data_IF_261758063686
#
_entry.id   IF_261758063686
#
_cell.length_a   1.000
_cell.length_b   1.000
_cell.length_c   1.000
_cell.angle_alpha   90.00
_cell.angle_beta   90.00
_cell.angle_gamma   90.00
#
_symmetry.space_group_name_H-M   'P 1'
#
loop_
_entity.id
_entity.type
_entity.pdbx_description
1 polymer ?
#
# COMPACT_ATOMS: atom_id res chain seq x y z
N UNK A 1 7.57 46.82 -16.59
CA UNK A 1 7.48 46.96 -15.34
C UNK A 1 6.49 45.74 -14.74
N UNK A 2 6.57 44.95 -14.87
CA UNK A 2 5.85 43.50 -14.46
C UNK A 2 6.32 42.78 -13.22
N UNK A 3 5.73 42.76 -12.58
CA UNK A 3 6.48 42.50 -10.99
C UNK A 3 5.93 40.81 -10.94
N UNK A 4 6.69 40.36 -10.77
CA UNK A 4 6.56 38.85 -10.93
C UNK A 4 6.29 38.09 -9.24
N UNK A 5 5.07 38.15 -8.42
CA UNK A 5 5.30 37.69 -7.01
C UNK A 5 5.39 36.33 -7.11
N UNK A 6 6.63 35.56 -6.49
CA UNK A 6 6.69 34.45 -5.81
C UNK A 6 6.00 34.26 -4.88
N UNK A 7 5.01 33.54 -5.22
CA UNK A 7 4.51 32.66 -4.06
C UNK A 7 5.44 31.11 -3.26
N UNK A 8 6.26 31.43 -2.26
CA UNK A 8 7.20 30.61 -1.65
C UNK A 8 5.94 29.65 -0.69
N UNK A 9 5.70 28.90 -1.00
CA UNK A 9 4.29 27.91 0.03
C UNK A 9 5.79 27.49 1.05
N UNK A 10 5.56 27.65 2.18
CA UNK A 10 5.46 26.87 3.30
C UNK A 10 5.04 25.82 3.60
N UNK A 11 5.92 24.48 3.46
CA UNK A 11 4.95 23.47 4.08
C UNK A 11 5.04 23.26 5.26
N UNK A 12 4.23 23.48 6.43
CA UNK A 12 4.88 23.57 7.58
C UNK A 12 4.77 21.72 8.17
N UNK A 13 5.65 21.53 7.90
CA UNK A 13 5.88 20.09 8.64
C UNK A 13 5.86 19.87 10.10
N UNK A 14 3.61 19.59 10.02
CA UNK A 14 3.49 18.92 11.78
C UNK A 14 4.26 17.51 11.81
N UNK A 15 4.64 17.32 12.84
CA UNK A 15 5.63 16.76 13.51
C UNK A 15 4.14 16.04 14.37
N UNK A 16 3.70 14.85 13.87
CA UNK A 16 2.66 13.95 14.32
C UNK A 16 3.71 13.15 15.56
N UNK A 17 3.14 13.10 16.70
CA UNK A 17 3.51 12.95 17.83
C UNK A 17 2.48 11.84 18.38
N UNK A 18 2.68 10.47 17.83
CA UNK A 18 2.38 9.27 18.37
C UNK A 18 2.11 8.60 19.43
N UNK A 19 1.26 8.37 20.29
CA UNK A 19 1.13 7.66 21.51
C UNK A 19 1.49 6.27 20.95
N UNK A 20 2.61 5.36 21.80
CA UNK A 20 2.39 4.07 21.48
C UNK A 20 1.46 3.21 22.29
N UNK A 21 0.33 2.38 21.57
CA UNK A 21 -0.79 1.93 22.51
C UNK A 21 -1.23 0.64 21.65
N UNK A 22 -1.14 0.74 20.14
CA UNK A 22 -2.18 0.04 19.34
C UNK A 22 -1.32 -1.09 18.72
N UNK A 23 -0.37 -1.07 18.68
CA UNK A 23 0.76 -2.49 18.25
C UNK A 23 0.93 -3.75 18.69
N UNK A 24 0.24 -3.91 20.00
CA UNK A 24 0.77 -5.10 20.47
C UNK A 24 -0.50 -6.54 20.02
N UNK A 25 -2.14 -5.72 19.48
CA UNK A 25 -2.81 -6.35 18.82
C UNK A 25 -2.84 -6.89 17.81
N UNK A 26 -2.46 -6.02 16.90
CA UNK A 26 -1.92 -6.22 15.19
C UNK A 26 -1.22 -7.25 14.70
N UNK A 27 0.14 -7.69 15.99
CA UNK A 27 1.08 -8.61 15.71
C UNK A 27 0.36 -9.89 16.12
N UNK A 28 -0.89 -10.44 16.46
CA UNK A 28 -1.22 -11.77 16.64
C UNK A 28 -1.94 -12.13 15.38
N UNK A 29 -1.95 -11.29 14.31
CA UNK A 29 -2.81 -11.43 12.76
C UNK A 29 -1.75 -12.50 12.66
N UNK A 30 -1.92 -13.40 12.02
CA UNK A 30 -1.18 -14.65 11.45
C UNK A 30 -1.62 -15.92 10.61
N UNK A 31 -3.37 -15.60 9.80
CA UNK A 31 -3.45 -16.56 9.08
C UNK A 31 -4.72 -15.53 8.39
N UNK A 32 -5.54 -16.19 7.31
CA UNK A 32 -6.36 -15.72 6.77
C UNK A 32 -7.53 -17.04 6.58
N UNK A 33 -9.22 -15.82 6.64
CA UNK A 33 -10.01 -16.92 6.75
C UNK A 33 -10.68 -16.67 5.08
N UNK A 34 -11.43 -17.30 4.86
CA UNK A 34 -11.31 -17.27 3.10
C UNK A 34 -13.62 -17.17 3.22
N UNK A 35 -13.66 -16.52 2.41
CA UNK A 35 -15.37 -16.54 2.08
C UNK A 35 -16.00 -16.63 1.21
N UNK A 36 -15.43 -17.70 0.07
CA UNK A 36 -15.73 -17.97 -1.22
C UNK A 36 -17.11 -17.65 -1.62
N UNK A 37 -17.65 -16.93 -2.70
CA UNK A 37 -19.35 -16.55 -3.29
C UNK A 37 -19.63 -16.16 -2.30
N UNK A 38 -19.22 -14.81 -1.57
CA UNK A 38 -19.87 -13.66 -0.54
C UNK A 38 -21.04 -13.56 -1.68
N UNK A 39 -20.67 -12.90 -2.92
CA UNK A 39 -22.10 -12.98 -4.06
C UNK A 39 -21.75 -14.26 -4.98
N UNK A 40 -22.62 -14.88 -5.27
CA UNK A 40 -23.07 -15.84 -6.12
C UNK A 40 -23.92 -16.09 -6.89
N UNK A 41 -24.32 -14.86 -7.93
CA UNK A 41 -25.58 -14.66 -8.68
C UNK A 41 -25.31 -15.89 -9.60
N UNK A 42 -23.74 -16.27 -9.90
CA UNK A 42 -23.81 -17.13 -11.19
C UNK A 42 -22.71 -18.43 -10.50
N UNK A 43 -23.89 -19.51 -10.13
CA UNK A 43 -23.31 -20.17 -9.04
C UNK A 43 -22.62 -21.45 -10.37
N UNK A 44 -22.70 -21.55 -11.31
CA UNK A 44 -22.26 -22.30 -12.46
C UNK A 44 -21.26 -21.91 -13.02
N UNK A 45 -20.58 -20.91 -12.23
CA UNK A 45 -18.59 -20.36 -12.68
C UNK A 45 -18.32 -21.58 -11.58
N UNK A 46 -16.49 -21.71 -12.23
CA UNK A 46 -16.12 -22.36 -11.40
C UNK A 46 -15.17 -21.73 -10.72
N UNK A 47 -14.40 -21.87 -9.35
CA UNK A 47 -14.09 -21.14 -8.63
C UNK A 47 -12.35 -21.92 -8.18
N UNK A 48 -11.72 -21.53 -8.54
CA UNK A 48 -10.64 -22.42 -8.07
C UNK A 48 -9.88 -21.39 -7.41
N UNK A 49 -9.70 -21.85 -5.79
CA UNK A 49 -8.70 -20.61 -4.77
C UNK A 49 -7.38 -21.44 -4.25
N UNK A 50 -6.24 -20.69 -4.21
CA UNK A 50 -4.97 -20.77 -3.82
C UNK A 50 -4.86 -20.43 -2.81
N UNK A 51 -4.37 -20.83 -1.31
CA UNK A 51 -4.05 -20.00 -0.15
C UNK A 51 -2.82 -20.05 0.59
N UNK A 52 -1.91 -19.11 0.48
CA UNK A 52 -0.47 -19.63 1.33
C UNK A 52 0.08 -18.66 1.89
N UNK A 53 -1.33 -17.93 2.63
CA UNK A 53 -0.76 -16.98 3.20
C UNK A 53 0.62 -16.79 4.41
N UNK A 54 0.90 -15.47 4.23
CA UNK A 54 0.73 -14.40 3.78
C UNK A 54 1.78 -14.22 2.63
N UNK A 55 1.97 -15.32 1.92
CA UNK A 55 2.75 -15.70 0.79
C UNK A 55 1.65 -15.55 -0.52
N UNK A 56 1.06 -15.58 -0.58
CA UNK A 56 0.16 -15.86 -1.75
C UNK A 56 -1.45 -16.13 -1.16
N UNK A 57 -2.07 -15.48 -1.70
CA UNK A 57 -3.74 -15.81 -1.83
C UNK A 57 -4.12 -15.86 -3.41
N UNK A 58 -4.91 -16.69 -3.80
CA UNK A 58 -5.44 -16.25 -5.18
C UNK A 58 -6.97 -16.79 -5.64
N UNK A 59 -7.55 -16.19 -6.64
CA UNK A 59 -9.27 -16.46 -6.83
C UNK A 59 -8.89 -16.43 -8.20
N UNK A 60 -9.11 -17.40 -8.74
CA UNK A 60 -9.72 -17.69 -10.42
C UNK A 60 -10.89 -17.81 -10.19
N UNK A 61 -11.58 -17.66 -11.18
CA UNK A 61 -13.21 -17.44 -11.64
C UNK A 61 -12.94 -17.50 -12.98
N UNK A 62 -13.97 -18.66 -13.45
CA UNK A 62 -14.24 -19.22 -15.13
C UNK A 62 -15.60 -19.54 -15.21
N UNK A 63 -15.59 -19.39 -16.27
CA UNK A 63 -17.36 -19.05 -17.23
C UNK A 63 -18.46 -18.04 -16.45
N UNK A 64 -18.38 -16.73 -15.77
CA UNK A 64 -19.12 -16.28 -15.11
C UNK A 64 -20.12 -15.66 -16.14
N UNK A 65 -20.93 -16.16 -16.39
CA UNK A 65 -22.17 -16.38 -17.66
C UNK A 65 -23.33 -16.55 -17.20
N UNK A 66 -24.31 -16.13 -17.33
CA UNK A 66 -25.32 -16.75 -17.17
C UNK A 66 -26.32 -15.48 -18.07
N UNK A 67 -28.52 -15.96 -17.94
CA UNK A 67 -29.03 -14.57 -18.28
C UNK A 67 -29.11 -14.15 -17.24
N UNK A 68 -29.11 -14.09 -16.28
CA UNK A 68 -29.64 -12.70 -15.62
C UNK A 68 -28.46 -12.88 -13.67
N UNK A 69 -28.46 -12.36 -13.12
CA UNK A 69 -27.32 -12.24 -11.74
C UNK A 69 -26.58 -11.06 -12.18
N UNK A 70 -26.06 -10.35 -11.10
CA UNK A 70 -24.82 -9.38 -11.12
C UNK A 70 -23.58 -9.42 -11.44
N UNK A 71 -23.05 -10.27 -10.33
CA UNK A 71 -21.75 -11.05 -10.20
C UNK A 71 -21.18 -12.02 -9.30
N UNK A 72 -20.46 -12.60 -9.43
CA UNK A 72 -19.45 -12.98 -8.56
C UNK A 72 -18.82 -12.50 -7.51
N UNK A 73 -18.76 -12.64 -6.19
CA UNK A 73 -17.13 -12.24 -5.66
C UNK A 73 -16.98 -12.95 -4.21
N UNK A 74 -15.72 -13.51 -4.15
CA UNK A 74 -15.23 -14.12 -3.14
C UNK A 74 -14.18 -12.86 -2.80
N UNK A 75 -13.64 -13.60 -1.36
CA UNK A 75 -13.09 -12.60 -0.25
C UNK A 75 -12.31 -13.00 0.62
N UNK A 76 -11.18 -12.64 0.61
CA UNK A 76 -10.64 -12.96 2.56
C UNK A 76 -10.36 -12.08 3.36
N UNK A 77 -10.38 -12.13 4.58
CA UNK A 77 -10.26 -11.45 5.67
C UNK A 77 -8.83 -11.96 6.52
N UNK A 78 -8.23 -10.81 7.22
CA UNK A 78 -7.15 -10.84 8.69
C UNK A 78 -8.26 -12.01 9.44
N UNK A 79 -7.10 -12.98 10.09
CA UNK A 79 -7.41 -13.87 11.18
C UNK A 79 -6.13 -14.31 12.08
N UNK A 80 -6.74 -14.32 13.05
CA UNK A 80 -5.22 -14.15 14.52
C UNK A 80 -6.06 -15.47 15.14
N UNK A 81 -6.72 -16.64 14.35
CA UNK A 81 -7.15 -17.44 15.47
C UNK A 81 -7.03 -18.77 13.98
N UNK A 82 -5.87 -18.61 13.17
CA UNK A 82 -6.11 -19.96 12.17
C UNK A 82 -6.62 -20.06 11.14
N UNK A 83 -7.48 -18.92 10.87
CA UNK A 83 -8.35 -18.77 9.94
C UNK A 83 -9.49 -19.22 10.50
N UNK A 84 -9.72 -19.19 11.47
CA UNK A 84 -11.33 -19.51 12.00
C UNK A 84 -12.54 -18.72 12.00
N UNK A 85 -12.03 -17.19 12.02
CA UNK A 85 -13.09 -16.30 12.14
C UNK A 85 -12.13 -14.98 11.54
N UNK A 86 -12.87 -14.08 10.84
CA UNK A 86 -12.19 -12.84 10.75
C UNK A 86 -11.85 -12.06 12.06
N UNK A 87 -10.61 -11.47 11.51
CA UNK A 87 -9.91 -10.27 13.06
C UNK A 87 -10.80 -9.39 12.43
N UNK A 88 -11.88 -8.67 13.60
CA UNK A 88 -12.42 -7.64 13.72
C UNK A 88 -11.03 -6.28 14.38
N UNK A 89 -10.81 -5.66 13.84
CA UNK A 89 -10.43 -3.92 14.18
C UNK A 89 -11.16 -3.24 14.85
N UNK A 90 -10.32 -2.38 15.44
CA UNK A 90 -11.25 -1.28 16.40
C UNK A 90 -10.81 0.07 16.09
N UNK A 91 -11.30 0.74 16.58
CA UNK A 91 -11.28 2.41 16.34
C UNK A 91 -9.75 2.54 17.27
N UNK A 92 -9.14 2.17 18.43
CA UNK A 92 -8.22 1.90 18.85
C UNK A 92 -6.81 1.48 17.80
N UNK A 93 -7.04 0.76 16.48
CA UNK A 93 -6.22 0.19 16.18
C UNK A 93 -5.30 1.19 15.25
N UNK A 94 -4.11 1.46 14.91
CA UNK A 94 -3.50 1.98 13.96
C UNK A 94 -2.06 1.28 13.57
N UNK A 95 -2.48 1.56 11.85
CA UNK A 95 -1.83 -0.08 11.00
C UNK A 95 -1.63 0.10 10.08
N UNK A 96 -0.02 -0.45 9.16
CA UNK A 96 -0.62 -0.49 8.00
C UNK A 96 -0.35 -1.73 6.90
N UNK A 97 -1.50 -1.62 6.26
CA UNK A 97 -1.47 -3.18 5.35
C UNK A 97 -0.91 -2.45 4.19
N UNK A 98 -0.35 -3.12 3.39
CA UNK A 98 0.65 -3.35 2.08
C UNK A 98 0.47 -5.15 1.57
N UNK A 99 0.05 -5.17 0.29
CA UNK A 99 -0.25 -5.86 -0.66
C UNK A 99 0.22 -5.63 -2.04
N UNK A 100 1.02 -6.92 -2.79
CA UNK A 100 1.03 -6.39 -4.29
C UNK A 100 -0.45 -7.61 -4.52
N UNK A 101 -0.70 -6.40 -6.03
CA UNK A 101 -2.20 -6.87 -6.46
C UNK A 101 -1.88 -7.47 -7.67
N UNK A 102 -2.57 -8.51 -8.14
CA UNK A 102 -2.73 -8.55 -9.99
C UNK A 102 -3.51 -8.92 -9.94
N UNK A 103 -4.37 -8.49 -11.25
CA UNK A 103 -5.49 -8.62 -11.86
C UNK A 103 -5.74 -8.77 -12.43
N UNK A 104 -6.20 -10.08 -13.54
CA UNK A 104 -6.49 -10.35 -14.71
C UNK A 104 -7.87 -10.58 -15.34
N UNK A 105 -8.50 -9.92 -16.46
CA UNK A 105 -9.83 -10.72 -17.36
C UNK A 105 -9.78 -10.91 -18.47
N UNK A 106 -10.69 -11.89 -18.73
CA UNK A 106 -10.39 -12.43 -20.35
C UNK A 106 -12.54 -12.49 -20.24
N UNK A 107 -12.60 -11.86 -21.09
CA UNK A 107 -12.02 -10.31 -21.87
C UNK A 107 -12.39 -9.29 -20.56
N UNK A 108 -11.59 -8.16 -20.40
CA UNK A 108 -10.88 -7.49 -20.04
C UNK A 108 -12.95 -5.87 -19.33
N UNK A 109 -13.59 -6.83 -20.37
CA UNK A 109 -15.29 -5.91 -19.85
C UNK A 109 -16.19 -7.07 -20.18
N UNK A 110 -16.87 -7.88 -19.08
CA UNK A 110 -17.39 -6.94 -18.20
C UNK A 110 -16.44 -6.76 -17.01
N UNK A 111 -16.71 -5.61 -16.13
CA UNK A 111 -15.45 -5.17 -14.87
C UNK A 111 -15.27 -6.48 -14.27
N UNK A 112 -14.00 -6.74 -13.81
CA UNK A 112 -13.47 -7.27 -13.27
C UNK A 112 -12.74 -6.43 -11.86
N UNK A 113 -12.54 -6.68 -10.72
CA UNK A 113 -12.09 -5.70 -9.58
C UNK A 113 -11.46 -6.53 -8.45
N UNK A 114 -10.20 -6.02 -8.08
CA UNK A 114 -9.56 -6.49 -6.95
C UNK A 114 -8.78 -5.24 -6.29
N UNK A 115 -8.99 -5.80 -4.46
CA UNK A 115 -7.71 -4.73 -4.29
C UNK A 115 -8.73 -5.19 -2.41
N UNK A 116 -8.62 -4.41 -1.99
CA UNK A 116 -8.82 -4.68 -0.42
C UNK A 116 -10.30 -4.07 -0.22
N UNK A 117 -11.39 -5.33 0.66
CA UNK A 117 -12.52 -5.15 0.91
C UNK A 117 -12.50 -4.62 2.60
N UNK A 118 -13.55 -3.90 2.97
CA UNK A 118 -13.59 -3.64 4.51
C UNK A 118 -14.98 -3.99 4.63
N UNK A 119 -15.24 -4.67 5.48
CA UNK A 119 -16.42 -5.42 5.79
C UNK A 119 -17.05 -5.06 7.37
N UNK A 120 -18.29 -4.09 7.28
CA UNK A 120 -18.61 -3.48 8.25
C UNK A 120 -19.38 -3.96 8.37
N UNK A 121 -20.40 -4.44 10.26
CA UNK A 121 -21.74 -5.39 10.15
C UNK A 121 -22.73 -4.21 10.29
N UNK A 122 -22.51 -2.64 10.51
CA UNK A 122 -23.08 -1.31 11.25
C UNK A 122 -23.11 -0.57 9.59
N UNK A 123 -22.41 -0.73 8.64
CA UNK A 123 -22.54 -0.17 7.34
C UNK A 123 -21.80 -0.62 6.25
N UNK A 124 -22.48 -0.32 5.19
CA UNK A 124 -22.47 -1.37 3.78
C UNK A 124 -20.85 -1.08 3.77
N UNK A 125 -19.75 -2.07 4.02
CA UNK A 125 -18.60 -2.19 3.46
C UNK A 125 -17.85 -0.83 2.45
N UNK A 126 -16.75 -0.95 2.72
CA UNK A 126 -16.05 -0.37 1.42
C UNK A 126 -15.16 -0.76 0.79
N UNK A 127 -14.07 -0.63 -0.36
CA UNK A 127 -13.46 -1.16 -1.70
C UNK A 127 -12.10 -0.27 -1.61
N UNK A 128 -10.90 -0.35 -1.92
CA UNK A 128 -9.95 0.01 -2.28
C UNK A 128 -9.44 -0.57 -3.08
N UNK A 129 -9.39 -0.74 -4.71
CA UNK A 129 -9.40 -1.66 -5.69
C UNK A 129 -8.49 -1.19 -6.38
N UNK A 130 -8.40 -2.01 -8.14
CA UNK A 130 -8.02 -1.65 -9.11
C UNK A 130 -9.23 -2.30 -10.21
N UNK A 131 -9.63 -1.78 -11.06
CA UNK A 131 -10.25 -2.42 -12.43
C UNK A 131 -9.85 -2.81 -14.02
N UNK A 132 -10.57 -3.91 -14.33
CA UNK A 132 -9.81 -4.15 -15.59
C UNK A 132 -10.67 -2.80 -16.69
N UNK A 133 -12.53 -2.70 -16.87
CA UNK A 133 -12.80 -1.82 -17.62
C UNK A 133 -12.70 -0.37 -17.52
N UNK A 134 -12.52 0.15 -16.37
CA UNK A 134 -12.44 1.20 -16.06
C UNK A 134 -10.90 2.08 -15.74
N UNK A 135 -10.09 1.11 -16.06
CA UNK A 135 -8.62 1.16 -15.30
C UNK A 135 -8.24 1.98 -14.49
N UNK A 136 -8.84 1.89 -13.72
CA UNK A 136 -8.88 2.77 -12.08
C UNK A 136 -8.31 2.47 -11.23
N UNK A 137 -7.81 3.39 -10.18
CA UNK A 137 -6.74 2.90 -8.91
C UNK A 137 -8.15 3.60 -7.75
N UNK A 138 -8.93 3.15 -7.53
CA UNK A 138 -9.97 4.09 -6.48
C UNK A 138 -10.43 3.34 -5.02
N UNK A 139 -10.06 4.23 -3.93
CA UNK A 139 -10.97 3.85 -2.67
C UNK A 139 -12.44 4.89 -2.67
N UNK A 140 -13.24 4.12 -2.06
CA UNK A 140 -14.63 4.10 -2.23
C UNK A 140 -15.74 3.22 -1.12
N UNK A 141 -16.76 3.70 -0.88
CA UNK A 141 -18.03 3.00 -0.73
C UNK A 141 -17.83 2.62 0.83
N UNK A 142 -19.05 2.91 1.32
CA UNK A 142 -19.59 2.74 2.59
C UNK A 142 -18.79 3.58 3.68
N UNK A 143 -18.09 3.52 4.30
CA UNK A 143 -17.27 4.73 5.36
C UNK A 143 -16.72 4.67 5.11
N UNK A 144 -15.38 4.34 3.21
CA UNK A 144 -14.38 4.55 3.44
C UNK A 144 -14.57 5.88 2.33
N UNK A 145 -13.64 6.77 2.78
CA UNK A 145 -12.96 8.58 2.45
C UNK A 145 -12.86 8.35 1.23
N UNK A 146 -13.86 8.79 -0.12
CA UNK A 146 -13.18 8.73 -1.43
C UNK A 146 -11.88 9.10 -1.69
N UNK A 147 -11.06 8.69 -2.60
CA UNK A 147 -9.82 8.71 -3.18
C UNK A 147 -9.52 8.27 -4.26
N UNK A 148 -9.84 8.53 -5.76
CA UNK A 148 -9.02 7.98 -7.16
C UNK A 148 -7.44 8.56 -7.23
N UNK A 149 -6.81 8.12 -7.62
CA UNK A 149 -5.50 7.63 -8.21
C UNK A 149 -5.20 8.40 -9.56
N UNK A 150 -4.36 9.23 -9.87
CA UNK A 150 -4.27 9.85 -11.43
C UNK A 150 -3.60 8.68 -12.05
N UNK A 151 -4.14 7.47 -12.17
CA UNK A 151 -3.41 6.38 -12.67
C UNK A 151 -4.05 5.57 -13.32
N UNK A 152 -3.55 4.43 -14.06
CA UNK A 152 -4.27 3.61 -15.12
C UNK A 152 -3.55 2.45 -14.68
N UNK A 153 -4.59 1.63 -14.25
CA UNK A 153 -4.51 -0.10 -14.09
C UNK A 153 -4.77 -0.79 -15.90
N UNK A 154 -3.78 -1.50 -15.94
CA UNK A 154 -4.01 -2.39 -17.17
C UNK A 154 -4.12 -3.93 -16.64
N UNK A 155 -4.81 -4.84 -17.21
CA UNK A 155 -5.54 -6.60 -16.61
C UNK A 155 -3.85 -7.04 -17.22
N UNK A 156 -3.61 -7.68 -16.30
CA UNK A 156 -2.48 -8.61 -15.77
C UNK A 156 -0.87 -7.28 -15.07
N UNK A 157 -1.37 -6.26 -15.09
CA UNK A 157 -0.28 -5.72 -13.94
C UNK A 157 -0.11 -6.56 -13.06
N UNK A 158 0.97 -6.32 -12.20
CA UNK A 158 0.82 -6.11 -10.64
C UNK A 158 1.09 -4.59 -10.38
N UNK A 159 0.42 -5.01 -8.86
CA UNK A 159 0.72 -3.33 -8.37
C UNK A 159 0.73 -3.51 -6.84
N UNK A 160 1.88 -2.86 -6.45
CA UNK A 160 1.39 -2.50 -4.32
C UNK A 160 0.48 -1.53 -4.40
N UNK A 161 -0.53 -1.77 -3.58
CA UNK A 161 -2.35 -1.24 -3.01
C UNK A 161 -1.48 -1.25 -1.23
N UNK A 162 -1.41 -0.33 -0.87
CA UNK A 162 -1.10 -0.10 0.47
C UNK A 162 -2.05 1.27 1.22
N UNK A 163 -2.71 1.20 2.38
CA UNK A 163 -3.22 2.26 3.28
C UNK A 163 -2.36 1.80 4.38
N UNK A 164 -2.83 2.95 5.45
CA UNK A 164 -2.60 3.38 6.78
C UNK A 164 -3.63 4.22 7.26
N UNK A 165 -3.68 3.11 8.76
CA UNK A 165 -5.12 3.53 9.63
C UNK A 165 -4.61 4.19 10.81
N UNK A 166 -5.01 5.33 11.09
CA UNK A 166 -4.39 6.07 12.60
C UNK A 166 -5.29 7.07 13.11
N UNK A 167 -4.66 7.42 14.15
CA UNK A 167 -5.49 9.40 15.07
C UNK A 167 -4.49 9.90 14.51
N UNK A 168 -5.62 11.15 14.06
CA UNK A 168 -4.95 12.49 13.61
C UNK A 168 -4.32 12.94 15.35
N UNK A 169 -4.24 14.33 14.41
CA UNK A 169 -3.80 15.37 16.18
C UNK A 169 -5.31 15.50 17.09
N UNK A 170 -6.09 15.33 16.38
CA UNK A 170 -7.50 15.57 16.98
C UNK A 170 -8.29 14.58 17.73
N UNK A 171 -7.07 13.48 17.64
CA UNK A 171 -7.90 11.77 18.16
C UNK A 171 -8.39 11.10 17.28
N UNK A 172 -9.38 11.47 15.65
CA UNK A 172 -10.03 11.02 14.72
C UNK A 172 -9.16 10.01 14.11
N UNK A 173 -9.89 8.85 13.62
CA UNK A 173 -9.25 7.95 12.64
C UNK A 173 -9.26 8.85 11.11
N UNK A 174 -8.31 8.59 10.90
CA UNK A 174 -7.84 9.10 9.49
C UNK A 174 -7.08 7.88 8.61
N UNK A 175 -7.17 7.92 7.23
CA UNK A 175 -6.65 6.86 6.48
C UNK A 175 -5.31 7.71 5.24
N UNK A 176 -4.56 6.89 4.85
CA UNK A 176 -3.48 7.52 4.01
C UNK A 176 -3.93 6.09 3.28
N UNK A 177 -3.89 6.05 1.45
CA UNK A 177 -4.00 5.06 0.52
C UNK A 177 -2.74 5.19 -0.02
N UNK A 178 -2.15 4.04 -0.47
CA UNK A 178 -0.48 4.13 -1.17
C UNK A 178 -0.68 3.29 -2.30
N UNK A 179 -0.28 3.74 -3.72
CA UNK A 179 -0.06 3.06 -5.03
C UNK A 179 0.93 2.79 -5.25
N UNK A 180 1.31 1.88 -5.27
CA UNK A 180 2.85 2.02 -6.29
C UNK A 180 3.07 0.81 -7.52
N UNK A 181 3.19 1.27 -8.79
CA UNK A 181 3.48 0.58 -10.32
C UNK A 181 4.54 0.35 -10.36
N UNK A 182 4.61 -0.61 -11.08
CA UNK A 182 6.74 -0.62 -11.94
C UNK A 182 7.01 0.85 -12.59
N UNK A 183 6.63 1.99 -12.13
CA UNK A 183 7.22 2.83 -12.78
C UNK A 183 6.59 4.17 -11.89
N UNK A 184 6.07 4.00 -10.86
CA UNK A 184 5.54 5.28 -10.19
C UNK A 184 4.82 5.10 -8.82
N UNK A 185 4.93 5.85 -7.82
CA UNK A 185 4.24 5.76 -6.96
C UNK A 185 3.82 6.97 -6.76
N UNK A 186 2.19 6.60 -5.45
CA UNK A 186 1.04 7.94 -5.27
C UNK A 186 1.13 7.33 -3.77
N UNK A 187 0.91 8.40 -2.70
CA UNK A 187 -0.11 8.41 -1.84
C UNK A 187 -1.19 9.89 -1.73
N UNK A 188 -2.06 9.19 -1.15
CA UNK A 188 -3.27 10.19 -0.66
C UNK A 188 -2.97 11.20 0.46
N UNK A 189 -3.44 12.17 0.15
CA UNK A 189 -3.56 12.94 1.99
C UNK A 189 -3.70 12.51 2.90
N UNK A 190 -3.58 12.53 3.98
CA UNK A 190 -4.24 11.84 4.74
C UNK A 190 -5.99 12.50 4.63
N UNK A 191 -6.59 11.42 4.96
CA UNK A 191 -8.17 11.26 5.05
C UNK A 191 -8.76 11.28 6.27
N UNK A 192 -9.63 12.22 6.84
CA UNK A 192 -10.61 11.99 7.94
C UNK A 192 -12.05 11.42 7.27
N UNK A 193 -12.10 9.75 8.05
CA UNK A 193 -13.46 9.21 8.34
C UNK A 193 -14.80 10.44 8.74
N UNK A 194 -15.48 10.43 7.91
CA UNK A 194 -16.74 11.29 7.80
C UNK A 194 -17.50 11.20 9.56
N UNK A 195 -18.03 12.16 9.76
CA UNK A 195 -18.38 12.20 11.33
C UNK A 195 -19.99 11.56 11.59
N UNK A 196 -20.33 11.42 10.42
CA UNK A 196 -21.79 10.59 10.43
C UNK A 196 -21.34 9.19 10.40
N UNK A 197 -20.39 8.54 10.36
CA UNK A 197 -20.30 6.71 10.25
C UNK A 197 -19.64 6.70 11.96
N UNK A 198 -20.34 6.05 12.32
CA UNK A 198 -20.75 5.20 13.92
C UNK A 198 -19.25 4.18 13.84
N UNK A 199 -17.81 5.17 14.51
CA UNK A 199 -17.10 4.43 15.19
C UNK A 199 -16.31 3.75 13.95
N UNK A 200 -16.17 3.99 12.61
CA UNK A 200 -15.33 3.69 11.21
C UNK A 200 -14.75 2.51 11.47
N UNK A 201 -13.78 2.15 12.26
CA UNK A 201 -13.23 0.64 11.93
C UNK A 201 -13.36 -0.29 13.20
N UNK A 202 -14.72 0.36 14.06
CA UNK A 202 -15.02 -0.92 15.22
C UNK A 202 -16.01 -1.88 14.48
N UNK A 203 -15.68 -3.34 14.81
CA UNK A 203 -16.07 -4.11 14.36
C UNK A 203 -15.80 -4.61 12.51
N UNK A 204 -14.78 -3.71 11.95
CA UNK A 204 -14.30 -4.15 11.11
C UNK A 204 -13.42 -5.21 10.30
N UNK A 205 -13.74 -5.94 9.63
CA UNK A 205 -13.10 -6.70 8.74
C UNK A 205 -12.24 -6.28 7.82
N UNK A 206 -11.14 -6.54 7.69
CA UNK A 206 -10.50 -6.13 6.06
C UNK A 206 -9.57 -7.08 5.63
N UNK A 207 -9.48 -7.37 4.36
CA UNK A 207 -9.06 -8.52 3.48
C UNK A 207 -8.74 -8.20 1.94
N UNK A 208 -8.60 -9.03 1.54
CA UNK A 208 -8.94 -8.76 -0.18
C UNK A 208 -10.22 -9.76 -0.67
N UNK A 209 -10.08 -9.09 -2.04
CA UNK A 209 -11.40 -9.78 -2.81
C UNK A 209 -11.08 -9.46 -4.13
N UNK A 210 -12.31 -10.32 -5.07
CA UNK A 210 -12.61 -10.86 -6.49
C UNK A 210 -13.71 -10.50 -6.46
N UNK A 211 -14.03 -9.38 -7.95
CA UNK A 211 -15.00 -9.14 -8.53
C UNK A 211 -15.02 -9.66 -9.84
N UNK A 212 -16.36 -10.46 -9.87
CA UNK A 212 -16.08 -10.51 -11.80
C UNK A 212 -17.63 -10.42 -12.50
N UNK A 213 -18.19 -9.45 -12.67
CA UNK A 213 -19.40 -8.92 -13.27
C UNK A 213 -19.61 -9.96 -14.38
N UNK A 214 -21.22 -10.61 -14.33
CA UNK A 214 -21.78 -11.23 -15.01
C UNK A 214 -21.76 -10.90 -16.52
N UNK A 215 -21.79 -11.38 -17.37
CA UNK A 215 -21.74 -11.74 -18.81
C UNK A 215 -23.11 -12.46 -19.26
N UNK A 216 -24.31 -12.11 -19.85
CA UNK A 216 -24.48 -12.94 -20.05
C UNK A 216 -23.98 -13.35 -21.99
N UNK A 217 -23.67 -13.00 -22.55
CA UNK A 217 -23.24 -13.13 -23.80
C UNK A 217 -22.15 -13.43 -24.19
N UNK A 218 -20.94 -14.01 -22.76
CA UNK A 218 -19.75 -14.14 -23.24
C UNK A 218 -19.91 -15.61 -22.60
N UNK A 219 -19.75 -16.50 -22.33
CA UNK A 219 -19.67 -17.63 -22.04
C UNK A 219 -18.25 -18.02 -21.08
N UNK A 220 -16.84 -17.14 -22.07
CA UNK A 220 -15.63 -17.51 -21.35
C UNK A 220 -15.08 -16.46 -20.09
N UNK A 221 -16.24 -15.59 -20.03
CA UNK A 221 -15.33 -14.35 -19.02
C UNK A 221 -15.42 -14.86 -17.81
N UNK A 222 -13.98 -14.79 -17.26
CA UNK A 222 -13.05 -15.01 -16.37
C UNK A 222 -11.85 -13.81 -15.65
N UNK A 223 -11.76 -14.52 -14.47
CA UNK A 223 -10.35 -13.28 -14.02
C UNK A 223 -10.23 -14.08 -12.90
N UNK A 224 -9.02 -13.55 -12.96
CA UNK A 224 -7.95 -13.75 -11.54
C UNK A 224 -7.52 -12.91 -11.23
N UNK A 225 -7.36 -13.00 -9.71
CA UNK A 225 -6.80 -11.92 -8.71
C UNK A 225 -5.73 -13.02 -8.10
N UNK A 226 -4.55 -12.37 -7.67
CA UNK A 226 -3.14 -12.66 -6.69
C UNK A 226 -3.20 -11.80 -6.03
N UNK A 227 -3.24 -11.98 -4.64
CA UNK A 227 -2.67 -10.96 -3.95
C UNK A 227 -1.24 -11.89 -2.86
N UNK A 228 -0.16 -11.11 -3.37
CA UNK A 228 1.61 -11.47 -3.01
C UNK A 228 1.87 -10.83 -1.51
N UNK A 229 2.53 -10.91 -0.94
CA UNK A 229 3.58 -10.21 -0.52
C UNK A 229 2.61 -9.11 0.53
N UNK A 230 1.67 -10.19 1.58
CA UNK A 230 1.09 -9.25 2.46
C UNK A 230 1.23 -8.85 3.65
N UNK A 231 1.35 -7.79 4.24
CA UNK A 231 1.57 -7.41 4.91
C UNK A 231 1.34 -6.64 6.08
N UNK A 232 0.96 -6.88 7.61
CA UNK A 232 0.66 -6.19 8.62
C UNK A 232 1.51 -5.60 9.14
N UNK A 233 1.31 -4.18 9.89
CA UNK A 233 2.29 -3.77 11.08
C UNK A 233 1.57 -2.26 11.64
N UNK A 234 2.84 -2.29 12.61
CA UNK A 234 2.20 -0.66 12.79
C UNK A 234 2.16 0.12 12.33
N UNK A 235 1.67 1.62 12.12
CA UNK A 235 1.98 2.89 11.60
C UNK A 235 3.11 3.00 10.56
N UNK A 236 3.15 3.33 9.20
CA UNK A 236 3.98 3.39 8.66
C UNK A 236 3.92 4.54 7.34
N UNK A 237 4.46 5.65 7.75
CA UNK A 237 3.59 7.33 8.23
C UNK A 237 4.38 7.91 6.36
N UNK A 238 5.11 7.09 5.75
CA UNK A 238 6.01 7.46 4.56
C UNK A 238 5.93 6.39 3.81
N UNK A 239 5.61 5.06 3.72
CA UNK A 239 5.28 3.61 2.99
C UNK A 239 6.95 3.53 2.80
N UNK A 240 7.95 3.46 3.60
CA UNK A 240 8.90 3.13 3.06
C UNK A 240 9.11 1.43 3.11
N UNK A 241 8.46 1.09 4.27
CA UNK A 241 8.08 -0.64 5.10
C UNK A 241 8.72 -0.84 6.15
N UNK A 242 9.17 0.24 6.77
CA UNK A 242 9.57 0.27 8.19
C UNK A 242 8.47 0.74 8.73
N UNK A 243 7.99 0.05 9.89
CA UNK A 243 6.91 0.64 11.01
C UNK A 243 7.67 2.51 11.65
N UNK A 244 6.67 3.52 11.95
CA UNK A 244 7.24 4.50 12.40
C UNK A 244 7.76 4.46 13.81
N UNK A 245 7.96 3.38 14.53
CA UNK A 245 7.72 3.04 16.00
C UNK A 245 9.69 2.45 15.82
N UNK A 246 9.90 2.05 14.95
CA UNK A 246 11.46 1.70 14.31
C UNK A 246 12.22 2.34 13.54
N UNK A 247 11.54 2.92 12.75
CA UNK A 247 12.12 3.99 11.78
C UNK A 247 12.87 5.22 12.12
N UNK A 248 14.22 5.23 11.60
CA UNK A 248 15.34 6.55 12.55
C UNK A 248 14.80 7.32 11.01
N UNK A 249 14.25 7.39 10.20
CA UNK A 249 14.77 8.22 8.97
C UNK A 249 12.97 8.38 8.24
N UNK A 250 12.15 8.94 9.61
CA UNK A 250 11.11 9.23 8.69
C UNK A 250 10.76 10.27 7.65
N UNK A 251 10.00 10.03 7.26
CA UNK A 251 9.85 11.05 5.25
C UNK A 251 10.77 10.71 4.40
N UNK A 252 10.80 9.20 4.26
CA UNK A 252 11.58 9.06 3.29
C UNK A 252 10.49 9.20 1.99
N UNK A 253 11.33 9.73 0.56
CA UNK A 253 10.67 9.87 -0.49
C UNK A 253 9.53 8.52 -1.02
N UNK A 254 9.01 8.98 -1.10
CA UNK A 254 8.01 7.19 -1.66
C UNK A 254 8.94 6.77 -2.83
N UNK A 255 8.81 5.25 -2.76
CA UNK A 255 9.30 4.65 -3.55
C UNK A 255 10.68 4.76 -3.36
N UNK A 256 11.60 4.88 -2.55
CA UNK A 256 13.19 4.75 -2.26
C UNK A 256 13.38 3.76 -1.62
N UNK A 257 14.59 3.00 -1.97
CA UNK A 257 14.93 2.22 -1.20
C UNK A 257 15.45 2.39 -0.09
N UNK A 258 15.48 1.36 0.62
CA UNK A 258 15.61 1.74 2.72
C UNK A 258 16.40 0.38 3.19
N UNK A 259 17.37 0.73 3.86
CA UNK A 259 17.39 0.01 4.82
C UNK A 259 16.36 -0.71 5.90
N UNK A 260 17.02 -1.50 6.97
CA UNK A 260 16.32 -2.07 8.35
C UNK A 260 15.47 -1.10 9.23
N UNK A 261 16.46 -0.18 9.06
CA UNK A 261 15.83 0.83 9.54
C UNK A 261 15.16 2.01 9.06
N UNK A 262 14.78 1.84 7.91
CA UNK A 262 14.25 2.67 7.22
C UNK A 262 15.00 3.97 6.77
N UNK A 263 15.86 3.90 6.48
CA UNK A 263 16.89 5.15 6.27
C UNK A 263 17.44 4.69 4.36
N UNK A 264 17.51 5.48 3.12
CA UNK A 264 17.87 5.54 2.34
C UNK A 264 19.62 5.92 2.47
N UNK A 265 19.87 5.20 1.11
CA UNK A 265 21.39 5.77 0.76
C UNK A 265 21.54 7.64 1.35
N UNK A 266 20.85 8.16 0.40
CA UNK A 266 20.63 9.70 0.77
C UNK A 266 20.27 11.03 1.65
N UNK A 267 19.70 9.77 2.57
CA UNK A 267 19.47 9.81 4.07
C UNK A 267 20.62 9.49 5.25
N UNK A 268 21.43 8.52 4.66
CA UNK A 268 22.45 8.30 5.68
C UNK A 268 23.79 9.31 5.32
N UNK A 269 24.05 9.71 3.88
CA UNK A 269 24.94 10.15 3.33
C UNK A 269 24.53 11.73 2.56
N UNK A 270 23.33 12.50 3.03
CA UNK A 270 22.91 13.68 2.45
C UNK A 270 23.95 14.56 1.71
N UNK A 271 23.67 14.97 0.40
CA UNK A 271 24.48 15.78 -0.14
C UNK A 271 24.96 17.09 0.67
N UNK A 272 24.26 17.59 1.29
CA UNK A 272 24.30 18.96 2.07
C UNK A 272 25.04 18.82 3.44
N UNK A 273 24.90 18.07 4.38
CA UNK A 273 26.17 17.79 4.95
C UNK A 273 25.80 16.19 5.71
N UNK A 274 26.63 15.76 6.66
CA UNK A 274 26.88 14.82 7.57
C UNK A 274 25.10 14.55 7.91
N UNK A 275 24.53 12.94 7.90
CA UNK A 275 23.20 12.70 8.92
C UNK A 275 23.61 13.29 10.41
N UNK A 276 24.49 13.65 10.65
CA UNK A 276 24.40 14.16 11.92
C UNK A 276 24.88 15.47 12.17
N UNK A 277 24.51 16.30 11.35
CA UNK A 277 24.26 17.77 11.07
C UNK A 277 25.86 18.36 10.61
N UNK A 278 25.54 19.52 10.25
CA UNK A 278 26.79 20.29 9.89
C UNK A 278 26.66 20.13 8.14
N UNK A 279 28.47 20.50 8.06
CA UNK A 279 28.51 20.57 6.98
C UNK A 279 29.72 19.60 6.30
N UNK A 280 30.24 18.85 5.38
CA UNK A 280 31.05 17.91 4.77
C UNK A 280 32.36 19.00 4.80
N UNK A 281 33.49 18.84 5.60
CA UNK A 281 34.83 19.09 5.12
C UNK A 281 34.95 19.02 3.85
N UNK A 282 35.38 18.30 2.77
CA UNK A 282 34.91 18.29 1.50
C UNK A 282 35.00 16.91 0.54
N UNK A 283 35.01 17.08 -0.35
CA UNK A 283 34.33 16.15 -1.20
C UNK A 283 34.12 14.78 -0.56
N UNK A 284 35.56 14.28 -0.96
CA UNK A 284 36.07 13.16 -0.14
C UNK A 284 35.64 12.32 1.08
N UNK A 285 35.18 13.38 2.10
CA UNK A 285 34.46 12.81 3.15
C UNK A 285 33.14 12.66 2.96
N UNK A 286 32.32 13.10 1.96
CA UNK A 286 30.81 12.74 1.33
C UNK A 286 31.48 11.42 0.57
N UNK A 287 31.79 11.03 -0.59
CA UNK A 287 32.38 10.09 -0.88
C UNK A 287 32.25 9.30 0.12
N UNK A 288 33.37 8.73 1.05
CA UNK A 288 33.58 8.16 1.94
C UNK A 288 32.22 7.46 2.82
N UNK A 289 31.30 8.40 2.86
CA UNK A 289 29.93 7.96 3.68
C UNK A 289 28.71 7.52 2.53
N UNK A 290 28.90 8.23 0.88
CA UNK A 290 28.08 7.24 0.14
C UNK A 290 28.91 5.81 0.20
N UNK A 291 30.22 5.52 0.16
CA UNK A 291 30.61 4.53 0.10
C UNK A 291 30.15 3.29 1.05
N UNK A 292 30.62 3.67 2.69
CA UNK A 292 30.12 2.94 3.33
C UNK A 292 28.50 2.51 3.45
N UNK A 293 27.46 3.87 3.05
CA UNK A 293 26.11 3.48 2.76
C UNK A 293 25.91 2.61 1.93
N UNK A 294 26.55 2.45 0.83
CA UNK A 294 26.21 1.52 -0.32
C UNK A 294 26.88 0.34 0.09
N UNK A 295 27.92 0.06 0.59
CA UNK A 295 28.32 -1.13 1.42
C UNK A 295 27.75 -1.73 2.29
N UNK A 296 26.86 -1.08 3.52
CA UNK A 296 25.56 -1.63 4.07
C UNK A 296 24.37 -2.26 3.22
N UNK A 297 23.90 -1.31 2.47
CA UNK A 297 22.99 -2.12 1.09
C UNK A 297 23.48 -3.05 0.66
N UNK A 298 24.96 -3.15 0.05
CA UNK A 298 25.24 -4.42 -0.81
C UNK A 298 25.50 -5.71 0.62
N UNK A 299 25.58 -4.86 1.55
CA UNK A 299 25.79 -6.54 3.02
C UNK A 299 24.22 -7.23 3.27
N UNK A 300 23.59 -6.14 3.20
CA UNK A 300 22.04 -6.43 3.72
C UNK A 300 21.34 -7.15 1.64
N UNK A 301 22.04 -7.32 1.04
CA UNK A 301 21.07 -8.19 -0.42
C UNK A 301 20.21 -6.85 -0.90
N UNK A 302 20.40 -5.58 -0.46
CA UNK A 302 19.97 -4.76 -1.20
C UNK A 302 19.56 -4.21 -2.55
N UNK A 303 21.00 -3.88 -2.83
CA UNK A 303 21.69 -3.50 -4.21
C UNK A 303 23.05 -5.02 -4.43
N UNK A 304 23.17 -4.90 -5.52
CA UNK A 304 24.27 -5.72 -6.48
C UNK A 304 25.38 -4.80 -6.18
N UNK A 305 26.54 -5.14 -6.71
CA UNK A 305 27.97 -5.30 -6.67
C UNK A 305 28.05 -3.84 -8.13
N UNK A 306 27.38 -4.03 -9.25
CA UNK A 306 27.41 -2.78 -10.21
C UNK A 306 26.40 -1.71 -9.86
N UNK A 307 25.15 -1.82 -8.77
CA UNK A 307 24.69 -0.83 -8.43
C UNK A 307 25.39 0.07 -7.77
N UNK A 308 26.17 -0.89 -6.36
CA UNK A 308 26.71 0.23 -5.44
C UNK A 308 28.23 1.08 -6.14
N UNK A 309 28.71 0.32 -7.58
CA UNK A 309 29.70 0.95 -8.19
C UNK A 309 29.23 1.82 -8.82
N UNK A 310 27.82 1.92 -9.74
CA UNK A 310 27.11 3.20 -10.19
C UNK A 310 26.65 4.29 -9.00
N UNK A 311 26.48 4.52 -7.95
CA UNK A 311 26.00 4.87 -7.00
C UNK A 311 27.64 5.61 -6.64
N UNK A 312 28.44 5.15 -6.28
CA UNK A 312 29.79 5.49 -5.73
C UNK A 312 30.71 6.14 -7.12
N UNK A 313 30.17 6.10 -8.47
CA UNK A 313 30.74 7.07 -9.42
C UNK A 313 29.73 8.18 -9.55
N UNK A 314 28.51 7.55 -9.68
CA UNK A 314 27.72 8.98 -9.71
C UNK A 314 27.84 10.24 -8.31
N UNK A 315 28.04 9.83 -7.02
CA UNK A 315 28.51 10.37 -6.12
C UNK A 315 30.24 11.61 -6.51
N UNK A 316 30.61 10.35 -7.17
CA UNK A 316 31.90 11.19 -7.46
C UNK A 316 31.98 11.99 -8.55
N UNK A 317 30.97 12.48 -9.43
CA UNK A 317 30.81 13.18 -10.40
C UNK A 317 29.49 14.67 -9.67
N UNK A 318 29.48 14.46 -8.36
CA UNK A 318 28.35 15.52 -7.83
C UNK A 318 29.19 16.51 -7.10
N UNK A 319 28.43 17.36 -7.21
CA UNK A 319 29.47 18.60 -6.45
C UNK A 319 29.10 18.36 -5.09
N UNK A 320 28.00 17.85 -4.30
CA UNK A 320 28.09 17.33 -2.95
C UNK A 320 29.44 17.33 -1.97
N UNK A 321 29.48 17.95 -1.00
CA UNK A 321 30.99 18.25 -0.10
C UNK A 321 31.88 18.85 -0.44
N UNK A 322 31.65 19.51 -1.77
CA UNK A 322 32.83 20.56 -2.74
C UNK A 322 32.71 22.01 -2.01
N UNK A 323 33.78 22.70 -1.33
CA UNK A 323 33.21 23.97 -1.17
C UNK A 323 32.69 25.04 -1.99
N UNK A 324 31.75 25.61 -1.97
CA UNK A 324 31.67 26.42 -3.01
C UNK A 324 32.99 28.27 -2.49
#
# INVERSE_FOLDING_TARGET
MSMYQRYTRHIALVSLGFTMAASAQISTINSAVYTPRQYNDVPGATLTVVSNYPSLISFEEQNVSQPTGFANRDAWHFSNDSGATAYLFNNSDSFTITMDVTLTGDPISPRKEAGFVFNNPLNDGGEFIVNTDGHEFVAFGGFLPFYAFPRTFNSGDTVTMGLTIFKDSAGKNAIIYFARTATACAVSPPLEFSNTELGVIDGTSIGGYLQIVNSPTIATNSGTAVFQNIKITGPDSDFDGVPDDVDTCANTPLCTLVDASGCSIDQLAPCAGPASGGTWKNHGQYLSAVAQATEQFLAQGLISSDQKDALISAAAQSPCGSKK
#
